data_IF_252685271120
#
_entry.id   IF_252685271120
#
_cell.length_a   1.000
_cell.length_b   1.000
_cell.length_c   1.000
_cell.angle_alpha   90.00
_cell.angle_beta   90.00
_cell.angle_gamma   90.00
#
_symmetry.space_group_name_H-M   'P 1'
#
loop_
_entity.id
_entity.type
_entity.pdbx_description
1 polymer ?
#
# COMPACT_ATOMS: atom_id res chain seq x y z
N UNK A 1 12.39 -5.10 -18.14
CA UNK A 1 12.61 -6.09 -16.53
C UNK A 1 11.80 -4.69 -15.58
N UNK A 2 12.54 -3.72 -15.41
CA UNK A 2 12.28 -2.21 -14.53
C UNK A 2 10.40 -2.09 -14.27
N UNK A 3 9.74 -2.29 -15.13
CA UNK A 3 8.38 -1.42 -15.70
C UNK A 3 8.00 -2.36 -14.52
N UNK A 4 7.75 -3.85 -15.13
CA UNK A 4 7.69 -5.14 -14.60
C UNK A 4 7.66 -5.26 -12.92
N UNK A 5 9.11 -4.98 -12.88
CA UNK A 5 8.99 -5.03 -11.34
C UNK A 5 8.37 -3.83 -10.50
N UNK A 6 8.41 -2.77 -11.01
CA UNK A 6 7.37 -1.86 -10.76
C UNK A 6 6.28 -1.97 -10.35
N UNK A 7 5.51 -2.47 -11.24
CA UNK A 7 4.05 -3.07 -11.46
C UNK A 7 4.13 -4.38 -9.99
N UNK A 8 4.48 -5.22 -10.31
CA UNK A 8 4.77 -6.22 -9.16
C UNK A 8 4.80 -5.56 -7.86
N UNK A 9 5.75 -4.13 -7.62
CA UNK A 9 5.77 -3.69 -6.42
C UNK A 9 3.85 -3.52 -5.73
N UNK A 10 3.52 -2.11 -6.68
CA UNK A 10 2.56 -1.91 -6.80
C UNK A 10 0.83 -2.89 -6.53
N UNK A 11 1.26 -3.90 -7.47
CA UNK A 11 0.47 -4.99 -7.16
C UNK A 11 0.38 -5.76 -5.99
N UNK A 12 1.61 -5.92 -5.34
CA UNK A 12 1.80 -6.81 -3.97
C UNK A 12 1.42 -5.43 -2.83
N UNK A 13 1.56 -4.24 -3.37
CA UNK A 13 1.11 -3.17 -2.07
C UNK A 13 -0.53 -3.25 -2.48
N UNK A 14 -0.98 -3.61 -3.22
CA UNK A 14 -2.90 -4.01 -3.32
C UNK A 14 -3.06 -4.73 -2.54
N UNK A 15 -2.76 -5.81 -2.91
CA UNK A 15 -2.67 -7.13 -2.18
C UNK A 15 -2.67 -6.87 -0.93
N UNK A 16 -1.36 -6.22 -0.20
CA UNK A 16 -1.59 -6.14 0.94
C UNK A 16 -2.92 -4.96 1.93
N UNK A 17 -3.06 -3.75 0.94
CA UNK A 17 -3.85 -2.96 1.30
C UNK A 17 -5.51 -4.10 1.78
N UNK A 18 -5.86 -4.61 0.72
CA UNK A 18 -6.81 -5.58 0.29
C UNK A 18 -7.14 -6.88 1.84
N UNK A 19 -5.75 -7.07 2.12
CA UNK A 19 -5.32 -8.07 3.33
C UNK A 19 -5.42 -7.89 4.61
N UNK A 20 -4.76 -6.10 4.67
CA UNK A 20 -5.34 -5.47 5.84
C UNK A 20 -6.65 -5.28 6.40
N UNK A 21 -7.62 -4.81 5.12
CA UNK A 21 -9.47 -5.04 5.21
C UNK A 21 -9.63 -6.07 5.81
N UNK A 22 -9.39 -7.10 5.24
CA UNK A 22 -9.91 -8.59 5.94
C UNK A 22 -9.55 -8.26 6.85
N UNK A 23 -7.95 -8.17 7.71
CA UNK A 23 -7.67 -8.23 9.23
C UNK A 23 -8.55 -7.68 9.84
N UNK A 24 -8.84 -6.12 9.91
CA UNK A 24 -9.76 -4.94 10.44
C UNK A 24 -11.41 -5.61 10.60
N UNK A 25 -12.05 -6.42 9.38
CA UNK A 25 -13.12 -6.75 9.45
C UNK A 25 -13.03 -7.98 10.04
N UNK A 26 -11.88 -8.55 10.77
CA UNK A 26 -11.91 -9.67 11.46
C UNK A 26 -12.33 -11.23 10.62
N UNK A 27 -12.11 -11.55 9.08
CA UNK A 27 -12.36 -12.34 8.61
C UNK A 27 -11.17 -13.52 8.86
N UNK A 28 -11.62 -14.71 9.13
CA UNK A 28 -10.68 -15.75 9.31
C UNK A 28 -9.64 -16.07 7.96
N UNK A 29 -8.20 -16.52 8.34
CA UNK A 29 -7.48 -16.17 7.27
C UNK A 29 -6.51 -15.19 6.95
N UNK A 30 -7.39 -14.35 7.77
CA UNK A 30 -6.66 -12.54 7.34
C UNK A 30 -5.05 -12.85 7.55
N UNK A 31 -4.97 -12.96 8.63
CA UNK A 31 -3.43 -13.09 9.28
C UNK A 31 -2.35 -13.56 8.26
N UNK A 32 -2.51 -15.06 7.78
CA UNK A 32 -1.92 -15.70 7.21
C UNK A 32 -1.99 -15.04 5.32
N UNK A 33 -2.69 -14.53 4.98
CA UNK A 33 -2.96 -13.88 3.64
C UNK A 33 -2.21 -12.86 4.03
N UNK A 34 -2.47 -11.67 5.03
CA UNK A 34 -1.42 -10.46 4.70
C UNK A 34 -0.10 -10.46 5.31
N UNK A 35 0.48 -12.16 5.83
CA UNK A 35 1.53 -12.26 6.03
C UNK A 35 2.58 -12.79 4.68
N UNK A 36 1.67 -13.66 3.75
CA UNK A 36 2.26 -14.00 2.45
C UNK A 36 2.24 -12.58 1.26
N UNK A 37 1.19 -12.01 1.54
CA UNK A 37 1.19 -10.43 0.90
C UNK A 37 2.06 -9.68 1.13
N UNK A 38 2.83 -10.12 2.27
CA UNK A 38 3.80 -9.20 3.04
C UNK A 38 5.16 -9.61 2.12
N UNK A 39 5.56 -10.63 2.73
CA UNK A 39 6.82 -11.45 2.07
C UNK A 39 6.64 -11.74 0.85
N UNK A 40 5.90 -11.42 0.03
CA UNK A 40 5.66 -11.12 -1.42
C UNK A 40 6.22 -9.81 -2.04
N UNK A 41 5.43 -8.54 -1.06
CA UNK A 41 5.89 -7.49 -1.34
C UNK A 41 7.06 -7.23 -1.19
N UNK A 42 7.84 -7.87 0.29
CA UNK A 42 9.50 -7.71 0.09
C UNK A 42 10.06 -8.40 -0.96
N UNK A 43 9.78 -9.73 -1.00
CA UNK A 43 10.36 -10.37 -2.33
C UNK A 43 10.55 -9.23 -4.02
N UNK A 44 9.54 -9.00 -4.15
CA UNK A 44 9.44 -8.12 -4.99
C UNK A 44 10.52 -6.85 -5.41
N UNK A 45 10.51 -5.84 -3.72
CA UNK A 45 11.81 -5.06 -3.38
C UNK A 45 12.88 -5.56 -3.79
N UNK A 46 13.20 -6.82 -3.09
CA UNK A 46 14.99 -7.32 -3.69
C UNK A 46 14.85 -7.73 -5.31
N UNK A 47 14.01 -8.45 -5.94
CA UNK A 47 13.94 -8.67 -7.08
C UNK A 47 14.21 -6.94 -7.89
N UNK A 48 13.66 -6.10 -7.64
CA UNK A 48 14.12 -4.45 -7.85
C UNK A 48 15.43 -4.67 -7.69
N UNK A 49 15.84 -4.82 -6.48
CA UNK A 49 17.30 -3.92 -6.39
C UNK A 49 18.12 -5.10 -6.85
N UNK A 50 17.97 -6.03 -7.02
CA UNK A 50 18.84 -7.05 -8.26
C UNK A 50 19.36 -6.85 -8.98
N UNK A 51 17.66 -6.46 -9.69
CA UNK A 51 17.80 -6.70 -11.65
C UNK A 51 17.90 -5.33 -12.06
N UNK A 52 17.56 -4.29 -11.81
CA UNK A 52 17.40 -3.36 -12.14
C UNK A 52 18.64 -2.35 -11.80
N UNK A 53 19.47 -2.15 -12.79
CA UNK A 53 20.36 -1.46 -12.69
C UNK A 53 20.90 0.28 -12.40
N UNK A 54 19.46 0.98 -12.68
CA UNK A 54 18.94 2.34 -12.51
C UNK A 54 18.08 2.31 -11.40
N UNK A 55 18.41 2.14 -10.27
CA UNK A 55 17.50 1.79 -9.06
C UNK A 55 16.88 3.22 -8.52
N UNK A 56 15.94 3.77 -8.02
CA UNK A 56 15.68 4.55 -6.84
C UNK A 56 15.74 4.59 -5.65
N UNK A 57 16.69 5.26 -5.44
CA UNK A 57 17.67 5.16 -3.83
C UNK A 57 16.53 5.18 -3.35
N UNK A 58 15.30 5.95 -3.27
CA UNK A 58 14.33 5.97 -2.24
C UNK A 58 13.44 4.77 -2.07
N UNK A 59 13.77 3.86 -2.86
CA UNK A 59 13.09 2.40 -2.53
C UNK A 59 13.63 1.87 -1.05
N UNK A 60 14.94 2.43 -0.70
CA UNK A 60 15.39 2.71 0.93
C UNK A 60 14.20 2.94 2.32
N UNK A 61 13.75 4.14 2.03
CA UNK A 61 12.25 4.51 2.99
C UNK A 61 11.33 3.32 3.34
N UNK A 62 10.85 2.73 1.95
CA UNK A 62 9.74 1.87 2.14
C UNK A 62 10.69 0.45 2.56
N UNK A 63 11.34 -0.02 2.11
CA UNK A 63 12.23 -1.37 2.40
C UNK A 63 12.65 -1.10 4.20
N UNK A 64 13.08 -0.13 4.68
CA UNK A 64 13.04 0.31 5.93
C UNK A 64 11.72 0.38 6.97
N UNK A 65 10.96 0.44 6.35
CA UNK A 65 9.34 0.64 7.20
C UNK A 65 9.28 -0.81 6.92
N UNK A 66 9.17 -1.86 6.20
CA UNK A 66 8.82 -3.39 5.96
C UNK A 66 9.94 -4.13 6.84
N UNK A 67 11.03 -3.52 7.48
CA UNK A 67 12.36 -4.23 8.23
C UNK A 67 11.38 -4.25 9.58
N UNK A 68 11.34 -2.71 10.07
CA UNK A 68 10.77 -2.26 10.88
C UNK A 68 9.16 -3.04 11.70
N UNK A 69 8.37 -2.59 10.47
CA UNK A 69 7.13 -4.25 10.63
C UNK A 69 7.60 -5.59 10.78
N UNK A 70 8.26 -6.09 10.37
CA UNK A 70 8.94 -7.69 10.85
C UNK A 70 9.42 -7.43 12.11
N UNK A 71 10.42 -6.62 12.27
CA UNK A 71 10.82 -6.22 13.93
C UNK A 71 10.09 -5.84 14.71
N UNK A 72 9.08 -5.39 14.56
CA UNK A 72 7.53 -5.24 15.71
C UNK A 72 7.35 -6.37 15.61
N UNK A 73 6.52 -7.20 14.56
CA UNK A 73 5.80 -8.66 14.12
C UNK A 73 6.52 -9.69 15.25
N UNK A 74 8.18 -9.25 15.47
CA UNK A 74 8.54 -10.88 16.25
C UNK A 74 8.66 -10.16 17.88
N UNK A 75 8.61 -9.18 18.45
CA UNK A 75 8.47 -8.67 19.72
C UNK A 75 6.67 -8.92 20.39
N UNK A 76 6.88 -9.31 21.50
CA UNK A 76 5.54 -9.43 22.13
C UNK A 76 4.90 -8.32 22.93
N UNK A 77 4.71 -6.97 21.88
CA UNK A 77 4.31 -6.29 22.80
C UNK A 77 2.43 -6.51 22.77
N UNK A 78 2.11 -6.60 24.15
CA UNK A 78 1.30 -7.53 24.67
C UNK A 78 0.15 -5.88 24.89
N UNK A 79 -0.15 -5.81 23.44
CA UNK A 79 -1.18 -4.65 23.31
C UNK A 79 -2.69 -4.85 22.90
N UNK A 80 -3.40 -4.49 23.27
CA UNK A 80 -5.09 -4.45 22.88
C UNK A 80 -5.44 -4.87 21.10
N UNK A 81 -5.75 -5.73 20.77
CA UNK A 81 -5.53 -5.68 19.04
C UNK A 81 -6.28 -4.42 18.51
N UNK A 82 -7.13 -4.16 19.11
CA UNK A 82 -7.79 -2.81 18.72
C UNK A 82 -6.25 -1.52 18.18
N UNK A 83 -5.64 -1.53 19.73
CA UNK A 83 -4.54 -0.44 19.30
C UNK A 83 -2.85 -1.24 18.33
N UNK A 84 -3.28 -2.30 18.34
CA UNK A 84 -2.64 -2.80 17.23
C UNK A 84 -2.81 -2.63 16.11
N UNK A 85 -4.29 -2.84 15.33
CA UNK A 85 -4.83 -2.79 14.36
C UNK A 85 -4.75 -1.36 14.15
N UNK A 86 -4.91 -0.36 15.12
CA UNK A 86 -5.47 1.11 14.80
C UNK A 86 -3.33 1.52 13.99
N UNK A 87 -1.92 1.07 14.89
CA UNK A 87 -1.06 1.43 14.25
C UNK A 87 -0.75 0.89 13.23
N UNK A 88 -0.58 -0.30 13.13
CA UNK A 88 -0.76 -1.38 11.58
C UNK A 88 -1.54 -0.22 10.26
N UNK A 89 -2.40 0.08 10.61
CA UNK A 89 -3.41 0.94 9.77
C UNK A 89 -2.12 2.49 9.65
N UNK A 90 -2.56 3.07 10.70
CA UNK A 90 -1.55 4.70 10.55
C UNK A 90 -0.07 3.93 9.20
N UNK A 91 0.55 2.91 9.89
CA UNK A 91 1.84 2.73 9.12
C UNK A 91 1.10 2.41 7.34
N UNK A 92 0.23 1.67 7.19
CA UNK A 92 -0.54 1.52 6.02
C UNK A 92 -0.60 2.46 4.97
N UNK A 93 -0.95 3.61 5.83
CA UNK A 93 -1.72 4.88 5.50
C UNK A 93 -0.55 5.90 4.79
N UNK A 94 0.72 5.77 5.68
CA UNK A 94 1.38 6.97 5.37
C UNK A 94 2.45 5.95 3.94
N UNK A 95 2.33 4.38 4.47
CA UNK A 95 3.02 3.79 3.50
C UNK A 95 2.62 3.75 2.13
N UNK A 96 1.61 4.08 1.87
CA UNK A 96 0.48 3.96 0.55
C UNK A 96 0.61 5.60 0.35
N UNK A 97 0.42 6.30 1.01
CA UNK A 97 0.60 7.99 0.59
C UNK A 97 2.34 8.14 -0.09
N UNK A 98 3.29 7.59 0.54
CA UNK A 98 4.60 7.63 -0.29
C UNK A 98 4.46 7.21 -1.56
N UNK A 99 3.41 5.70 -2.18
CA UNK A 99 3.62 5.25 -3.22
C UNK A 99 2.99 6.23 -4.28
N UNK A 100 2.09 6.69 -3.50
CA UNK A 100 1.05 8.12 -4.46
C UNK A 100 1.58 8.99 -4.75
N UNK A 101 2.19 9.55 -3.34
CA UNK A 101 2.41 11.28 -3.50
C UNK A 101 4.07 11.55 -3.79
N UNK A 102 4.79 10.90 -3.60
CA UNK A 102 6.61 11.23 -3.68
C UNK A 102 6.50 11.23 -5.22
N UNK A 103 6.89 12.88 -5.83
CA UNK A 103 6.86 12.43 -7.21
C UNK A 103 7.79 11.38 -8.06
N UNK A 104 7.43 11.23 -9.01
CA UNK A 104 8.48 10.21 -9.65
C UNK A 104 9.20 9.33 -9.30
N UNK A 105 8.38 8.72 -7.74
CA UNK A 105 9.17 7.28 -7.01
C UNK A 105 8.83 6.46 -8.26
N UNK A 106 10.15 5.59 -8.33
CA UNK A 106 10.51 4.08 -9.20
C UNK A 106 10.07 4.57 -10.63
N UNK A 107 9.50 5.30 -11.24
CA UNK A 107 9.34 6.11 -12.41
C UNK A 107 8.24 7.13 -12.68
N UNK A 108 8.75 7.83 -13.46
CA UNK A 108 7.02 8.57 -14.15
C UNK A 108 5.82 8.27 -13.94
N UNK A 109 4.82 9.05 -13.72
CA UNK A 109 3.12 8.54 -13.70
C UNK A 109 2.86 9.72 -14.95
N UNK A 110 2.31 9.51 -16.49
CA UNK A 110 1.07 10.26 -17.20
C UNK A 110 0.05 10.10 -16.87
N UNK A 111 -0.82 9.48 -15.82
CA UNK A 111 -1.97 10.04 -15.55
C UNK A 111 -2.56 11.09 -15.45
N UNK A 112 -3.01 12.20 -15.96
CA UNK A 112 -3.47 13.41 -15.28
C UNK A 112 -4.67 13.31 -14.28
N UNK A 113 -4.10 13.81 -13.43
CA UNK A 113 -5.56 14.21 -12.29
C UNK A 113 -4.72 12.78 -11.02
N UNK A 114 -4.22 11.89 -11.22
CA UNK A 114 -4.13 10.90 -10.37
C UNK A 114 -4.02 10.95 -8.86
N UNK A 115 -3.23 12.12 -8.69
CA UNK A 115 -2.85 12.65 -7.29
C UNK A 115 -4.07 13.55 -6.79
N UNK A 116 -4.80 13.75 -7.53
CA UNK A 116 -6.55 14.36 -7.01
C UNK A 116 -7.06 13.76 -6.54
N UNK A 117 -6.90 12.34 -7.35
CA UNK A 117 -8.04 10.86 -6.94
C UNK A 117 -7.46 10.51 -5.90
N UNK A 118 -6.73 10.26 -5.97
CA UNK A 118 -5.93 10.12 -4.66
C UNK A 118 -6.19 10.37 -3.27
N UNK A 119 -6.14 11.46 -3.53
CA UNK A 119 -6.39 12.43 -2.17
C UNK A 119 -7.76 12.24 -1.79
N UNK A 120 -8.68 12.19 -2.58
CA UNK A 120 -9.95 11.80 -2.29
C UNK A 120 -10.29 10.82 -1.83
N UNK A 121 -9.54 9.58 -2.45
CA UNK A 121 -9.82 7.72 -1.65
C UNK A 121 -8.95 7.90 -0.59
N UNK A 122 -8.20 8.50 -0.32
CA UNK A 122 -7.28 8.59 1.40
C UNK A 122 -8.27 9.48 2.35
N UNK A 123 -8.93 10.75 1.39
CA UNK A 123 -9.67 11.13 2.67
C UNK A 123 -10.85 10.04 2.78
N UNK A 124 -11.55 9.49 2.18
CA UNK A 124 -12.57 8.80 2.30
C UNK A 124 -12.00 7.59 3.13
N UNK A 125 -10.76 7.36 3.01
CA UNK A 125 -9.99 5.59 3.88
C UNK A 125 -9.97 6.76 5.23
N UNK A 126 -9.50 7.88 5.65
CA UNK A 126 -9.06 8.09 6.52
C UNK A 126 -10.46 8.80 7.67
N UNK A 127 -11.33 9.16 6.60
CA UNK A 127 -12.70 9.39 7.66
C UNK A 127 -13.55 7.66 7.87
N UNK A 128 -13.54 6.44 7.24
CA UNK A 128 -14.00 5.32 7.11
C UNK A 128 -13.10 4.91 8.71
N UNK A 129 -11.89 4.46 8.73
CA UNK A 129 -11.12 4.51 9.80
C UNK A 129 -11.29 5.17 11.28
N UNK A 130 -11.34 6.67 11.04
CA UNK A 130 -11.83 7.65 12.34
C UNK A 130 -13.60 6.73 12.83
N UNK A 131 -14.40 6.68 11.80
CA UNK A 131 -15.92 6.35 12.40
C UNK A 131 -15.44 4.67 12.66
N UNK A 132 -14.22 4.10 12.44
CA UNK A 132 -14.24 2.51 12.83
C UNK A 132 -13.74 2.97 14.21
N UNK A 133 -13.11 3.49 14.82
CA UNK A 133 -12.73 3.57 16.21
C UNK A 133 -13.00 4.41 16.73
N UNK A 134 -14.27 5.33 16.28
CA UNK A 134 -15.73 5.49 16.86
C UNK A 134 -16.90 5.19 17.00
N UNK A 135 -16.78 4.05 16.42
CA UNK A 135 -18.18 2.77 16.25
C UNK A 135 -19.40 3.39 15.61
N UNK A 136 -19.21 4.45 14.88
CA UNK A 136 -20.05 4.72 14.03
C UNK A 136 -20.96 3.72 13.41
N UNK A 137 -22.28 3.82 12.91
CA UNK A 137 -23.16 2.69 11.97
C UNK A 137 -22.35 2.85 10.85
N UNK A 138 -22.56 1.60 9.79
CA UNK A 138 -22.41 1.10 8.58
C UNK A 138 -20.66 1.74 7.98
N UNK A 139 -20.55 1.77 9.00
CA UNK A 139 -18.61 1.85 8.54
C UNK A 139 -18.01 0.98 8.01
N UNK A 140 -18.74 -0.34 7.93
CA UNK A 140 -17.64 -1.41 7.42
C UNK A 140 -17.42 -1.54 5.70
N UNK A 141 -18.99 -0.68 5.51
CA UNK A 141 -19.43 -0.19 3.78
C UNK A 141 -18.10 0.33 3.69
N UNK A 142 -17.79 1.88 4.34
CA UNK A 142 -17.63 2.88 3.86
C UNK A 142 -15.91 2.36 4.02
N UNK A 143 -15.38 1.48 4.80
CA UNK A 143 -13.96 1.17 4.89
C UNK A 143 -13.87 -0.26 3.80
N UNK A 144 -14.90 -0.96 3.42
CA UNK A 144 -14.64 -1.99 2.31
C UNK A 144 -14.22 -0.90 0.93
N UNK A 145 -15.16 0.03 0.68
CA UNK A 145 -15.11 1.15 -0.39
C UNK A 145 -14.35 1.58 -0.37
N UNK A 146 -13.40 2.76 0.38
CA UNK A 146 -11.95 3.03 1.09
C UNK A 146 -11.04 2.55 0.62
N UNK A 147 -10.63 0.96 1.25
CA UNK A 147 -9.50 0.35 0.74
C UNK A 147 -9.69 -0.35 -0.90
N UNK A 148 -10.60 -0.88 -1.25
CA UNK A 148 -11.03 -1.15 -2.32
C UNK A 148 -10.23 -0.32 -3.74
N UNK A 149 -11.06 1.32 -3.09
CA UNK A 149 -10.89 2.23 -4.49
C UNK A 149 -8.98 2.70 -4.17
N UNK A 150 -8.36 2.48 -2.92
CA UNK A 150 -7.18 3.35 -2.76
C UNK A 150 -6.34 1.29 -3.39
N UNK A 151 -6.88 0.54 -3.21
CA UNK A 151 -5.95 -0.62 -3.72
C UNK A 151 -5.52 -0.59 -5.22
N UNK A 152 -7.12 -0.69 -5.90
CA UNK A 152 -7.32 -0.24 -7.31
C UNK A 152 -6.06 0.93 -7.93
N UNK A 153 -6.45 2.06 -7.00
CA UNK A 153 -5.34 3.29 -7.71
C UNK A 153 -4.33 3.03 -7.38
N UNK A 154 -3.69 2.44 -6.25
CA UNK A 154 -1.95 1.73 -6.33
C UNK A 154 -2.04 0.90 -7.83
N UNK A 155 -3.01 0.10 -7.96
CA UNK A 155 -2.70 -1.06 -9.20
C UNK A 155 -2.63 -0.08 -9.99
N UNK A 156 -2.98 0.88 -10.26
CA UNK A 156 -3.20 1.89 -12.02
C UNK A 156 -2.45 2.76 -11.56
N UNK A 157 -1.41 3.08 -10.95
CA UNK A 157 -0.19 3.68 -10.68
C UNK A 157 0.88 3.20 -10.86
N UNK A 158 0.83 2.09 -10.20
CA UNK A 158 1.79 0.90 -10.98
C UNK A 158 1.92 0.30 -12.34
N UNK A 159 0.79 0.39 -12.79
CA UNK A 159 0.78 -0.04 -14.27
C UNK A 159 0.94 0.56 -14.99
N UNK A 160 0.58 2.08 -14.71
CA UNK A 160 0.99 3.46 -15.61
C UNK A 160 2.27 3.61 -15.30
N UNK A 161 2.81 3.01 -14.70
CA UNK A 161 4.42 3.85 -14.33
C UNK A 161 5.27 3.50 -15.65
N UNK A 162 5.93 4.12 -15.89
CA UNK A 162 6.89 4.08 -17.02
C UNK A 162 6.08 3.99 -18.73
N UNK A 163 4.95 4.49 -18.24
CA UNK A 163 4.17 4.41 -19.78
C UNK A 163 4.87 6.03 -20.19
N UNK A 164 5.80 6.06 -21.27
CA UNK A 164 6.18 7.46 -22.37
C UNK A 164 4.91 7.15 -23.11
N UNK A 165 4.17 8.78 -23.21
CA UNK A 165 3.37 8.41 -24.14
C UNK A 165 4.46 8.69 -25.54
N UNK A 166 4.15 7.92 -26.55
CA UNK A 166 4.75 8.18 -28.18
C UNK A 166 4.44 9.55 -28.35
N UNK A 167 5.79 9.96 -28.74
CA UNK A 167 5.61 11.22 -28.91
C UNK A 167 4.99 10.94 -30.34
N UNK A 168 4.07 11.70 -30.79
CA UNK A 168 3.63 11.69 -32.38
C UNK A 168 4.31 12.43 -32.67
N UNK A 169 5.66 11.83 -33.39
CA UNK A 169 6.64 12.31 -34.50
C UNK A 169 6.20 12.68 -36.02
#
# INVERSE_FOLDING_TARGET
MKRYLITLIYSTLAILIVAYLFRIMLWDGSKDLLWAGFWMHIATYIGYSLLVKEKDNRMMYPLMILVLVVLLGNFDFNLPIMVANAIGLVIMFAYVAFHLFVPNYLDKTTVPKLNTVSIIVLVICALAIAFKLLKFPMVDVLLLVGCSSLALLVLITGVTKGLTPKSKT
#
